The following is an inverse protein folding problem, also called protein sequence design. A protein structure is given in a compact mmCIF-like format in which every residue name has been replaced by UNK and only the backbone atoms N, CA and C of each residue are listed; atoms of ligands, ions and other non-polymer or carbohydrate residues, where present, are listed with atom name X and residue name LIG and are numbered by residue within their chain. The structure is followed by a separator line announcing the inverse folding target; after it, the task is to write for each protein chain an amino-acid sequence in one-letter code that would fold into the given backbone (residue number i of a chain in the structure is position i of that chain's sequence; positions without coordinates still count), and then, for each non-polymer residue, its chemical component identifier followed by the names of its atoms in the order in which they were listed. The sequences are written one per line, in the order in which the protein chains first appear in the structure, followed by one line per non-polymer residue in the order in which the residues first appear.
data_IF_831950159243
#
_entry.id   IF_831950159243
#
_cell.length_a   1.000
_cell.length_b   1.000
_cell.length_c   1.000
_cell.angle_alpha   90.00
_cell.angle_beta   90.00
_cell.angle_gamma   90.00
#
_symmetry.space_group_name_H-M   'P 1'
#
loop_
_entity.id
_entity.type
_entity.pdbx_description
1 polymer ?
#
# COMPACT_ATOMS: atom_id res chain seq x y z
N UNK A 1 30.11 -0.14 -33.21
CA UNK A 1 29.87 1.56 -33.94
C UNK A 1 31.14 2.16 -34.64
N UNK A 2 30.57 2.57 -35.49
CA UNK A 2 32.01 3.58 -36.39
C UNK A 2 32.60 4.36 -35.72
N UNK A 3 33.67 4.27 -34.79
CA UNK A 3 34.16 5.89 -34.13
C UNK A 3 34.11 7.25 -35.41
N UNK A 4 34.24 7.29 -36.61
CA UNK A 4 33.94 8.53 -37.31
C UNK A 4 32.72 8.91 -37.69
N UNK A 5 31.52 7.91 -37.28
CA UNK A 5 30.27 8.09 -37.10
C UNK A 5 29.94 8.16 -38.72
N UNK A 6 28.40 8.31 -39.05
CA UNK A 6 27.79 7.54 -40.22
C UNK A 6 27.67 8.84 -41.75
N UNK A 7 27.76 8.65 -42.92
CA UNK A 7 27.78 9.81 -43.43
C UNK A 7 26.22 10.23 -43.74
N UNK A 8 25.70 8.98 -43.89
CA UNK A 8 23.97 9.00 -44.30
C UNK A 8 23.21 7.90 -43.92
N UNK A 9 21.92 8.25 -43.19
CA UNK A 9 20.69 7.27 -42.48
C UNK A 9 20.30 7.08 -44.01
N UNK A 10 20.04 5.66 -44.45
CA UNK A 10 18.99 5.86 -45.46
C UNK A 10 17.51 5.44 -45.03
N UNK A 11 16.43 5.83 -45.09
CA UNK A 11 14.99 5.21 -44.66
C UNK A 11 14.79 4.87 -45.80
N UNK A 12 14.81 3.64 -46.51
CA UNK A 12 13.76 2.80 -47.56
C UNK A 12 12.31 2.45 -46.95
N UNK A 13 11.59 3.09 -48.29
CA UNK A 13 9.85 2.91 -48.28
C UNK A 13 10.02 2.06 -49.31
N UNK A 14 8.25 1.97 -49.46
CA UNK A 14 8.29 0.89 -50.64
C UNK A 14 6.93 1.93 -51.49
N UNK A 15 7.40 1.99 -53.43
CA UNK A 15 6.28 2.44 -53.64
C UNK A 15 5.13 1.43 -53.65
N UNK A 16 3.83 2.91 -53.76
CA UNK A 16 2.75 2.29 -53.77
C UNK A 16 2.28 1.81 -52.18
N UNK A 17 3.00 1.78 -51.35
CA UNK A 17 2.76 1.43 -49.90
C UNK A 17 1.99 3.24 -49.48
N UNK A 18 1.08 2.64 -48.57
CA UNK A 18 0.63 4.17 -47.77
C UNK A 18 1.48 4.71 -46.78
N UNK A 19 1.95 5.65 -46.22
CA UNK A 19 2.44 5.97 -44.74
C UNK A 19 1.52 6.23 -44.54
N UNK A 20 1.71 5.29 -42.93
CA UNK A 20 0.05 5.27 -42.25
C UNK A 20 0.56 6.01 -40.66
N UNK A 21 -0.48 6.22 -40.01
CA UNK A 21 -0.19 7.03 -38.57
C UNK A 21 0.97 6.07 -37.90
N UNK A 22 1.26 4.49 -38.15
CA UNK A 22 2.43 4.23 -37.23
C UNK A 22 3.70 4.03 -37.84
N UNK A 23 3.55 4.90 -39.00
CA UNK A 23 4.59 4.94 -39.88
C UNK A 23 5.40 6.08 -39.61
N UNK A 24 4.58 6.94 -39.40
CA UNK A 24 4.49 8.41 -38.53
C UNK A 24 4.99 8.26 -37.16
N UNK A 25 4.56 7.66 -35.96
CA UNK A 25 4.70 7.41 -35.04
C UNK A 25 6.06 6.84 -34.74
N UNK A 26 6.26 5.99 -35.49
CA UNK A 26 7.87 5.28 -35.72
C UNK A 26 9.31 6.64 -35.87
N UNK A 27 8.53 7.32 -36.86
CA UNK A 27 9.56 8.07 -37.42
C UNK A 27 9.65 9.28 -36.27
N UNK A 28 8.63 9.65 -35.48
CA UNK A 28 8.64 10.52 -34.23
C UNK A 28 9.21 9.79 -33.54
N UNK A 29 9.38 8.20 -33.31
CA UNK A 29 10.26 7.62 -31.89
C UNK A 29 11.56 8.04 -32.34
N UNK A 30 12.07 7.83 -33.38
CA UNK A 30 12.97 8.36 -34.05
C UNK A 30 13.80 8.98 -34.02
N UNK A 31 13.02 10.49 -34.38
CA UNK A 31 13.56 11.73 -33.76
C UNK A 31 13.98 11.98 -32.32
N UNK A 32 12.57 11.22 -31.52
CA UNK A 32 13.08 11.76 -29.77
C UNK A 32 14.39 10.52 -29.50
N UNK A 33 14.57 9.88 -30.39
CA UNK A 33 15.99 8.89 -30.01
C UNK A 33 17.49 9.92 -30.66
N UNK A 34 17.46 9.57 -32.16
CA UNK A 34 18.43 10.46 -33.14
C UNK A 34 18.54 11.62 -33.16
N UNK A 35 17.44 12.32 -32.37
CA UNK A 35 17.53 13.92 -32.28
C UNK A 35 16.78 14.35 -33.97
N UNK A 36 16.21 15.41 -32.93
CA UNK A 36 14.85 16.11 -33.72
C UNK A 36 15.15 16.25 -35.22
N UNK A 37 16.14 17.07 -35.80
CA UNK A 37 16.73 17.47 -37.17
C UNK A 37 17.70 16.10 -37.67
N UNK A 38 17.50 14.90 -37.54
CA UNK A 38 18.41 14.21 -37.73
C UNK A 38 17.50 13.74 -39.23
N UNK A 39 16.34 13.89 -39.41
CA UNK A 39 15.84 13.49 -40.89
C UNK A 39 16.28 14.88 -42.14
N UNK A 40 16.25 15.91 -41.30
CA UNK A 40 16.59 16.78 -41.88
C UNK A 40 18.19 16.73 -42.54
N UNK A 41 19.28 16.66 -41.59
CA UNK A 41 20.35 16.88 -41.70
C UNK A 41 20.97 15.37 -41.88
N UNK A 42 20.62 14.46 -42.28
CA UNK A 42 21.50 13.37 -42.45
C UNK A 42 20.54 12.18 -43.06
N UNK A 43 19.97 12.20 -43.36
CA UNK A 43 18.48 11.05 -43.97
C UNK A 43 18.32 11.37 -45.34
N UNK A 44 18.50 10.43 -46.48
CA UNK A 44 17.97 10.20 -47.51
C UNK A 44 17.06 9.06 -47.90
N UNK A 45 15.99 9.43 -48.73
CA UNK A 45 14.75 8.69 -48.80
C UNK A 45 15.43 7.62 -49.54
N UNK A 46 14.89 6.22 -49.60
CA UNK A 46 15.12 5.41 -51.19
C UNK A 46 13.75 4.92 -50.85
N UNK A 47 13.45 5.10 -52.12
CA UNK A 47 11.70 4.04 -52.47
C UNK A 47 12.10 3.45 -53.55
N UNK A 48 11.97 1.89 -53.02
CA UNK A 48 11.57 0.94 -53.83
C UNK A 48 10.80 0.51 -54.65
N UNK A 49 11.23 -0.63 -55.97
CA UNK A 49 9.89 -0.73 -56.37
C UNK A 49 9.84 0.21 -57.53
N UNK A 50 10.76 0.52 -57.86
CA UNK A 50 11.28 1.53 -58.99
C UNK A 50 10.65 0.82 -60.63
N UNK A 51 10.58 -0.73 -60.57
CA UNK A 51 10.14 -1.39 -61.85
C UNK A 51 8.45 -1.23 -61.85
N UNK A 52 7.87 -1.36 -60.70
CA UNK A 52 6.44 -1.14 -60.50
C UNK A 52 6.40 0.40 -61.01
N UNK A 53 6.77 1.41 -60.84
CA UNK A 53 6.88 2.99 -60.95
C UNK A 53 7.06 2.97 -62.37
N UNK A 54 7.76 2.62 -62.78
CA UNK A 54 8.26 2.43 -64.13
C UNK A 54 7.40 2.04 -65.48
N UNK A 55 6.78 0.77 -64.74
CA UNK A 55 5.76 0.47 -65.59
C UNK A 55 4.43 1.23 -65.62
N UNK A 56 4.41 1.95 -64.33
CA UNK A 56 3.39 2.84 -64.34
C UNK A 56 2.97 3.51 -65.14
N UNK A 57 4.64 4.19 -65.44
CA UNK A 57 4.59 4.82 -66.65
C UNK A 57 4.40 4.74 -67.85
N UNK A 58 4.96 3.24 -68.08
CA UNK A 58 4.90 2.55 -69.52
C UNK A 58 3.41 2.52 -70.18
N UNK A 59 2.58 1.98 -69.16
CA UNK A 59 0.90 2.21 -69.29
C UNK A 59 0.34 3.49 -69.12
N UNK A 60 0.96 4.86 -68.81
CA UNK A 60 0.18 5.81 -68.93
C UNK A 60 -0.82 6.41 -67.93
N UNK A 61 -0.30 5.54 -66.19
CA UNK A 61 -1.18 5.76 -65.00
C UNK A 61 -0.45 7.08 -64.28
N UNK A 62 1.06 7.09 -65.15
CA UNK A 62 1.94 8.16 -64.09
C UNK A 62 2.52 8.61 -65.35
N UNK A 63 1.99 10.10 -65.46
CA UNK A 63 2.64 10.96 -66.70
C UNK A 63 3.88 11.63 -66.80
N UNK A 64 4.00 11.20 -65.23
CA UNK A 64 4.92 13.09 -64.65
C UNK A 64 6.52 12.04 -64.32
N UNK A 65 7.04 12.86 -64.16
CA UNK A 65 8.82 12.64 -63.09
C UNK A 65 8.64 11.85 -61.83
N UNK A 66 9.28 11.09 -61.27
CA UNK A 66 9.35 10.72 -60.10
C UNK A 66 9.82 11.77 -59.38
N UNK A 67 10.15 12.85 -59.41
CA UNK A 67 10.66 13.84 -58.56
C UNK A 67 9.13 14.85 -58.32
N UNK A 68 8.63 14.68 -59.18
CA UNK A 68 7.16 15.26 -59.81
C UNK A 68 6.29 14.58 -58.37
N UNK A 69 6.44 13.41 -59.20
CA UNK A 69 5.34 12.72 -58.45
C UNK A 69 5.66 12.59 -56.76
N UNK A 70 6.67 12.51 -56.56
CA UNK A 70 6.93 12.85 -55.27
C UNK A 70 6.44 14.17 -54.68
N UNK A 71 6.44 15.06 -54.94
CA UNK A 71 5.90 16.52 -54.90
C UNK A 71 4.50 16.48 -54.44
N UNK A 72 3.30 15.73 -55.95
CA UNK A 72 2.13 16.10 -55.74
C UNK A 72 1.80 14.69 -54.87
N UNK A 73 2.20 14.09 -53.86
CA UNK A 73 2.11 13.45 -52.50
C UNK A 73 1.50 14.30 -51.35
N UNK A 74 0.21 13.42 -50.71
CA UNK A 74 -0.08 14.39 -49.79
C UNK A 74 0.26 13.26 -48.37
N UNK A 75 -0.56 14.01 -47.24
CA UNK A 75 -0.14 13.53 -45.97
C UNK A 75 1.12 13.44 -45.20
N UNK A 76 1.19 12.44 -44.74
CA UNK A 76 3.21 12.07 -43.85
C UNK A 76 3.81 11.70 -44.99
N UNK A 77 4.02 11.56 -46.26
CA UNK A 77 4.58 11.34 -47.32
C UNK A 77 5.39 12.92 -47.36
N UNK A 78 3.94 14.00 -48.09
CA UNK A 78 4.40 15.45 -48.13
C UNK A 78 5.51 15.76 -46.84
N UNK A 79 4.64 15.76 -45.47
CA UNK A 79 6.08 16.46 -44.33
C UNK A 79 7.48 15.81 -44.44
N UNK A 80 7.18 14.91 -44.71
CA UNK A 80 9.00 13.83 -44.42
C UNK A 80 9.41 14.26 -45.89
N UNK A 81 8.93 14.30 -47.09
CA UNK A 81 9.65 14.44 -48.38
C UNK A 81 9.97 16.08 -47.86
N UNK A 82 9.45 17.24 -47.75
CA UNK A 82 9.94 18.59 -47.15
C UNK A 82 11.16 18.13 -46.28
N UNK A 83 10.66 17.71 -44.98
CA UNK A 83 11.40 17.47 -43.94
C UNK A 83 13.20 16.79 -44.30
N UNK A 84 13.18 15.78 -45.53
CA UNK A 84 14.38 15.60 -45.91
C UNK A 84 14.91 16.27 -46.97
N UNK A 85 14.66 17.68 -47.18
CA UNK A 85 14.85 18.81 -48.56
C UNK A 85 15.12 18.18 -50.04
N UNK A 86 13.87 17.07 -49.86
CA UNK A 86 13.73 16.10 -51.42
C UNK A 86 14.59 15.30 -51.56
N UNK A 87 15.88 15.09 -50.89
CA UNK A 87 16.57 14.12 -50.93
C UNK A 87 15.96 12.56 -50.83
N UNK A 88 15.16 12.16 -51.94
CA UNK A 88 14.75 10.87 -52.08
C UNK A 88 15.08 10.45 -53.69
N UNK A 89 15.67 9.00 -53.77
CA UNK A 89 15.58 8.17 -54.95
C UNK A 89 15.11 7.26 -55.21
N UNK A 90 15.01 6.45 -56.65
CA UNK A 90 14.03 5.41 -56.67
C UNK A 90 14.76 4.67 -57.23
N UNK A 91 14.89 3.32 -56.28
CA UNK A 91 15.08 1.81 -56.89
C UNK A 91 14.62 0.97 -57.24
N UNK A 92 15.17 0.08 -58.27
CA UNK A 92 14.75 -0.77 -58.76
C UNK A 92 15.98 -1.88 -58.57
N UNK A 93 15.30 -2.86 -57.71
CA UNK A 93 16.58 -3.54 -57.12
C UNK A 93 16.58 -4.98 -57.90
N UNK A 94 15.87 -5.14 -58.63
CA UNK A 94 15.46 -6.05 -60.16
C UNK A 94 16.53 -5.81 -61.38
N UNK A 95 17.16 -4.94 -61.37
CA UNK A 95 17.55 -4.62 -62.98
C UNK A 95 18.85 -5.14 -63.03
N UNK A 96 19.36 -5.18 -64.27
CA UNK A 96 20.80 -5.42 -64.39
C UNK A 96 21.58 -4.63 -63.44
N UNK A 97 22.96 -5.43 -63.76
CA UNK A 97 24.36 -3.96 -63.49
C UNK A 97 24.34 -3.11 -63.59
N UNK A 98 24.38 -2.50 -65.07
CA UNK A 98 24.49 -0.80 -65.44
C UNK A 98 23.42 -0.15 -65.04
N UNK A 99 22.52 -0.54 -64.83
CA UNK A 99 21.00 0.20 -64.07
C UNK A 99 21.30 0.38 -62.64
N UNK A 100 22.18 -0.60 -62.00
CA UNK A 100 21.99 -0.66 -60.83
C UNK A 100 23.64 0.53 -60.34
N UNK A 101 24.53 0.23 -61.26
CA UNK A 101 25.77 0.96 -61.19
C UNK A 101 25.53 3.14 -61.17
N UNK A 102 24.41 3.21 -61.71
CA UNK A 102 23.84 4.35 -62.29
C UNK A 102 22.81 4.68 -60.63
N UNK A 103 21.91 3.78 -59.93
CA UNK A 103 21.31 3.80 -59.35
C UNK A 103 22.20 4.02 -57.82
N UNK A 104 23.69 3.51 -57.63
CA UNK A 104 24.81 3.33 -56.76
C UNK A 104 25.23 4.40 -57.02
N UNK A 105 25.43 5.25 -58.33
CA UNK A 105 26.42 6.63 -58.35
C UNK A 105 25.21 7.94 -57.84
N UNK A 106 24.30 7.66 -58.28
CA UNK A 106 23.18 8.38 -58.10
C UNK A 106 23.33 9.39 -56.14
N UNK A 107 22.68 7.73 -55.75
CA UNK A 107 22.91 7.47 -54.28
C UNK A 107 24.71 8.35 -53.94
N UNK A 108 25.59 8.04 -54.17
CA UNK A 108 26.81 8.25 -53.82
C UNK A 108 26.70 9.97 -53.97
N UNK A 109 26.61 10.32 -54.58
CA UNK A 109 26.61 11.81 -54.92
C UNK A 109 25.72 12.40 -54.22
N UNK A 110 24.48 11.61 -54.07
CA UNK A 110 23.68 12.64 -53.05
C UNK A 110 24.01 12.60 -51.75
N UNK A 111 24.86 11.41 -51.21
CA UNK A 111 26.11 11.10 -49.87
C UNK A 111 26.65 12.57 -50.17
N UNK A 112 27.55 12.59 -51.08
CA UNK A 112 28.77 13.52 -51.22
C UNK A 112 28.15 14.94 -51.06
N UNK A 113 26.86 15.31 -51.59
CA UNK A 113 26.06 16.71 -51.63
C UNK A 113 25.96 17.21 -49.64
N UNK A 114 25.27 15.54 -49.19
CA UNK A 114 25.24 16.07 -47.08
C UNK A 114 26.52 16.09 -47.27
N UNK A 115 27.35 15.94 -47.28
CA UNK A 115 29.09 16.01 -46.56
C UNK A 115 29.52 17.38 -46.81
N UNK A 116 29.08 18.79 -47.41
CA UNK A 116 29.59 19.77 -47.80
C UNK A 116 29.49 20.75 -46.45
N UNK A 117 29.06 20.07 -45.62
CA UNK A 117 29.33 20.72 -44.29
C UNK A 117 29.41 19.68 -43.03
N UNK A 118 30.55 19.62 -42.33
CA UNK A 118 30.94 18.83 -41.38
C UNK A 118 29.75 18.33 -40.48
N UNK A 119 29.25 17.29 -41.18
CA UNK A 119 27.64 16.87 -40.56
C UNK A 119 27.47 15.36 -40.18
N UNK A 120 28.71 14.77 -39.96
CA UNK A 120 28.57 13.14 -40.05
C UNK A 120 27.40 12.76 -38.66
N UNK A 121 27.11 11.55 -38.76
CA UNK A 121 26.21 11.01 -37.03
C UNK A 121 27.26 10.84 -36.65
N UNK A 122 27.78 11.01 -35.94
CA UNK A 122 29.19 11.28 -34.68
C UNK A 122 28.52 10.58 -33.30
N UNK A 123 29.81 9.13 -33.38
CA UNK A 123 29.67 8.18 -31.88
C UNK A 123 28.73 9.24 -30.84
N UNK A 124 29.09 10.89 -30.88
CA UNK A 124 28.63 11.30 -29.46
C UNK A 124 27.08 11.60 -30.06
N UNK A 125 26.69 11.50 -30.70
CA UNK A 125 25.27 11.41 -30.68
C UNK A 125 24.66 10.48 -31.12
N UNK A 126 25.07 9.18 -31.33
CA UNK A 126 24.92 7.86 -31.09
C UNK A 126 24.72 7.77 -29.88
N UNK A 127 25.69 8.11 -28.47
CA UNK A 127 25.70 8.43 -26.88
C UNK A 127 24.34 9.23 -25.91
N UNK A 128 24.25 10.29 -26.81
CA UNK A 128 23.17 10.91 -26.79
C UNK A 128 22.11 10.40 -27.29
N UNK A 129 21.53 9.72 -28.16
CA UNK A 129 20.51 9.13 -28.77
C UNK A 129 20.20 8.21 -27.59
N UNK A 130 21.38 7.49 -27.26
CA UNK A 130 21.32 5.84 -26.45
C UNK A 130 20.38 6.90 -25.08
N UNK A 131 21.57 7.60 -24.39
CA UNK A 131 20.35 8.45 -23.50
C UNK A 131 19.23 8.56 -23.52
N UNK A 132 19.26 9.47 -24.56
CA UNK A 132 17.35 9.53 -25.05
C UNK A 132 16.49 8.66 -24.93
N UNK A 133 17.01 7.72 -25.79
CA UNK A 133 16.14 6.64 -25.62
C UNK A 133 15.67 5.84 -24.57
N UNK A 134 16.73 5.66 -23.34
CA UNK A 134 16.52 5.34 -21.72
C UNK A 134 15.77 6.32 -21.62
N UNK A 135 16.05 7.57 -21.71
CA UNK A 135 14.77 8.70 -20.70
C UNK A 135 13.64 8.38 -21.62
N UNK A 136 13.50 7.82 -22.50
CA UNK A 136 12.13 8.08 -23.48
C UNK A 136 11.69 6.49 -23.00
N UNK A 137 11.98 5.38 -22.65
CA UNK A 137 11.58 4.34 -22.32
C UNK A 137 11.37 4.56 -20.82
N UNK A 138 12.26 4.94 -20.06
CA UNK A 138 11.71 5.89 -18.60
C UNK A 138 10.65 5.75 -18.43
N UNK A 139 10.28 7.18 -19.21
CA UNK A 139 9.25 8.25 -19.04
C UNK A 139 7.60 7.33 -19.12
N UNK A 140 8.19 6.42 -20.07
CA UNK A 140 6.92 5.19 -20.29
C UNK A 140 6.65 4.40 -18.84
N UNK A 141 7.75 4.19 -18.84
CA UNK A 141 7.71 3.18 -17.43
C UNK A 141 7.43 3.78 -16.22
N UNK A 142 7.72 5.18 -15.50
CA UNK A 142 7.40 6.03 -14.62
C UNK A 142 6.20 6.57 -14.97
N UNK A 143 5.71 6.70 -16.41
CA UNK A 143 3.87 6.60 -15.84
C UNK A 143 3.06 5.72 -15.48
N UNK A 144 3.43 4.35 -15.63
CA UNK A 144 2.87 2.94 -15.44
C UNK A 144 3.28 2.90 -13.98
N UNK A 145 4.01 3.16 -13.68
CA UNK A 145 4.50 2.95 -12.07
C UNK A 145 3.33 4.41 -11.52
N UNK A 146 3.73 5.07 -11.64
CA UNK A 146 3.20 6.30 -10.81
C UNK A 146 1.38 6.07 -11.06
N UNK A 147 1.15 5.26 -12.19
CA UNK A 147 -0.41 5.42 -11.78
C UNK A 147 -0.93 3.86 -11.46
N UNK A 148 -0.20 2.84 -11.18
CA UNK A 148 -0.65 2.00 -10.24
C UNK A 148 -0.63 2.07 -9.33
N UNK A 149 0.95 3.09 -8.17
CA UNK A 149 1.56 3.40 -7.01
C UNK A 149 -0.07 4.52 -6.69
N UNK A 150 -0.56 5.66 -7.68
CA UNK A 150 -1.65 6.03 -7.26
C UNK A 150 -3.17 5.37 -7.19
N UNK A 151 -3.46 4.63 -8.04
CA UNK A 151 -4.46 3.37 -7.34
C UNK A 151 -3.98 2.61 -6.04
N UNK A 152 -3.11 2.01 -5.78
CA UNK A 152 -2.80 1.49 -4.65
C UNK A 152 -2.92 2.12 -3.60
N UNK A 153 -2.22 3.28 -3.21
CA UNK A 153 -2.65 4.90 -2.78
C UNK A 153 -4.19 4.85 -2.14
N UNK A 154 -4.84 5.37 -3.11
CA UNK A 154 -6.44 4.85 -2.96
C UNK A 154 -7.02 3.87 -2.24
N UNK A 155 -6.51 2.98 -3.01
CA UNK A 155 -7.23 1.76 -2.18
C UNK A 155 -6.84 1.62 -0.38
N UNK A 156 -5.39 2.37 -0.22
CA UNK A 156 -5.37 2.12 1.20
C UNK A 156 -5.75 3.29 1.95
N UNK A 157 -6.12 4.42 1.46
CA UNK A 157 -7.08 5.54 1.75
C UNK A 157 -8.36 5.07 2.21
N UNK A 158 -8.74 4.73 1.22
CA UNK A 158 -10.40 4.07 0.93
C UNK A 158 -10.28 2.94 2.40
N UNK A 159 -9.62 2.35 2.50
CA UNK A 159 -9.34 1.16 3.81
C UNK A 159 -9.29 1.48 4.78
N UNK A 160 -8.66 2.48 4.85
CA UNK A 160 -8.21 3.52 6.12
C UNK A 160 -9.88 4.01 6.27
N UNK A 161 -10.69 4.73 5.66
CA UNK A 161 -11.57 5.29 6.08
C UNK A 161 -12.71 4.49 6.40
N UNK A 162 -12.98 3.24 5.65
CA UNK A 162 -13.88 1.91 5.95
C UNK A 162 -13.25 2.08 7.52
N UNK A 163 -12.33 1.56 8.07
CA UNK A 163 -12.06 1.13 9.19
C UNK A 163 -12.84 1.72 10.54
N UNK A 164 -12.30 2.90 10.10
CA UNK A 164 -13.43 4.36 11.18
C UNK A 164 -14.49 4.07 11.58
N UNK A 165 -15.48 3.10 10.57
CA UNK A 165 -16.93 2.63 10.77
C UNK A 165 -16.74 1.74 11.41
N UNK A 166 -15.86 0.92 11.64
CA UNK A 166 -16.03 -0.19 12.76
C UNK A 166 -16.31 -0.33 14.42
N UNK A 167 -17.37 -1.12 14.54
CA UNK A 167 -18.07 -0.87 15.93
C UNK A 167 -16.97 -1.34 16.75
N UNK A 168 -16.46 -2.44 16.63
CA UNK A 168 -15.95 -3.68 17.71
C UNK A 168 -14.37 -2.92 17.32
N UNK A 169 -14.17 -3.06 18.37
CA UNK A 169 -12.17 -2.59 18.50
C UNK A 169 -11.35 -4.14 18.15
N UNK A 170 -11.74 -5.18 17.97
CA UNK A 170 -11.28 -6.37 17.93
C UNK A 170 -10.97 -6.23 16.07
N UNK A 171 -12.40 -6.33 16.07
CA UNK A 171 -12.32 -6.30 14.50
C UNK A 171 -11.34 -4.84 13.84
N UNK A 172 -11.47 -3.39 14.38
CA UNK A 172 -10.22 -2.72 13.66
C UNK A 172 -9.09 -3.02 14.08
N UNK A 173 -8.67 -3.70 14.86
CA UNK A 173 -7.45 -4.19 15.23
C UNK A 173 -6.73 -4.94 13.91
N UNK A 174 -7.80 -6.17 13.82
CA UNK A 174 -7.61 -7.39 12.89
C UNK A 174 -7.32 -6.23 11.53
N UNK A 175 -8.50 -5.91 11.27
CA UNK A 175 -8.14 -4.73 9.94
C UNK A 175 -7.12 -3.70 9.65
N UNK A 176 -6.79 -3.24 10.68
CA UNK A 176 -5.34 -2.16 10.93
C UNK A 176 -4.27 -3.46 10.49
N UNK A 177 -4.23 -4.35 11.39
CA UNK A 177 -3.47 -5.24 10.62
C UNK A 177 -2.70 -5.64 9.58
N UNK A 178 -3.88 -6.06 9.05
CA UNK A 178 -4.41 -6.45 7.43
C UNK A 178 -3.52 -5.37 6.92
N UNK A 179 -4.20 -4.14 7.28
CA UNK A 179 -3.56 -2.52 6.16
C UNK A 179 -2.49 -2.54 6.58
N UNK A 180 -1.92 -2.73 7.50
CA UNK A 180 -0.29 -2.51 7.90
C UNK A 180 0.42 -3.76 6.73
N UNK A 181 0.42 -4.81 6.52
CA UNK A 181 0.68 -5.68 5.92
C UNK A 181 1.04 -5.46 4.69
N UNK A 182 -0.38 -4.86 4.16
CA UNK A 182 -0.75 -4.60 2.80
C UNK A 182 -0.08 -3.07 2.25
N UNK A 183 0.44 -2.19 2.94
CA UNK A 183 1.55 -1.03 2.83
C UNK A 183 2.95 -1.78 2.97
N UNK A 184 3.13 -2.30 3.73
CA UNK A 184 4.45 -2.97 4.21
C UNK A 184 5.08 -3.55 2.52
N UNK A 185 4.15 -4.50 2.13
CA UNK A 185 4.27 -4.97 1.08
C UNK A 185 3.95 -4.08 -0.24
N UNK A 186 3.82 -3.18 -0.25
CA UNK A 186 3.60 -2.27 -1.58
C UNK A 186 4.66 -1.38 -1.13
N UNK A 187 5.31 -1.04 -0.29
CA UNK A 187 6.97 -0.32 0.13
C UNK A 187 7.62 -1.01 -0.46
N UNK A 188 7.53 -2.24 -0.02
CA UNK A 188 8.77 -3.25 -0.62
C UNK A 188 8.74 -3.38 -2.10
N UNK A 189 7.71 -3.20 -2.44
CA UNK A 189 7.51 -3.42 -4.44
C UNK A 189 8.23 -2.20 -5.37
N UNK A 190 7.76 -1.06 -4.52
CA UNK A 190 7.67 0.59 -4.38
C UNK A 190 10.17 0.79 -4.39
N UNK A 191 10.40 0.16 -3.66
CA UNK A 191 11.49 -0.04 -3.50
C UNK A 191 12.00 -0.62 -4.37
N UNK A 192 11.74 -1.77 -4.60
CA UNK A 192 12.13 -2.81 -5.95
C UNK A 192 12.70 -2.08 -7.28
N UNK A 193 11.26 -1.54 -7.52
CA UNK A 193 11.02 -0.66 -8.85
C UNK A 193 11.48 0.38 -8.78
N UNK A 194 12.17 1.29 -7.86
CA UNK A 194 12.92 2.59 -8.02
C UNK A 194 13.81 2.28 -8.87
N UNK A 195 14.32 1.21 -8.35
CA UNK A 195 16.24 1.02 -8.94
C UNK A 195 17.27 2.07 -8.94
N UNK A 196 17.42 2.40 -7.38
CA UNK A 196 17.72 3.86 -7.63
C UNK A 196 17.91 5.60 -8.33
N UNK A 197 16.55 5.09 -9.09
CA UNK A 197 16.25 6.48 -10.11
C UNK A 197 15.64 7.71 -8.97
N UNK A 198 15.37 7.95 -7.46
CA UNK A 198 14.79 9.09 -6.75
C UNK A 198 12.86 8.76 -7.61
N UNK A 199 13.06 8.82 -8.36
CA UNK A 199 11.23 9.04 -9.47
C UNK A 199 10.34 8.57 -8.34
N UNK A 200 10.10 7.47 -7.79
CA UNK A 200 9.38 7.16 -6.84
C UNK A 200 9.27 7.90 -5.25
N UNK A 201 9.92 9.07 -5.30
CA UNK A 201 9.89 9.33 -4.08
C UNK A 201 8.74 10.07 -3.10
N UNK A 202 7.93 10.83 -4.14
CA UNK A 202 6.35 11.31 -3.89
C UNK A 202 5.39 10.53 -3.42
N UNK A 203 5.59 9.32 -4.30
CA UNK A 203 4.85 7.65 -3.24
C UNK A 203 5.02 6.93 -2.74
N UNK A 204 6.40 7.23 -2.19
CA UNK A 204 6.95 6.51 -1.08
C UNK A 204 6.80 7.49 0.29
N UNK A 205 6.58 9.05 0.24
CA UNK A 205 6.28 10.27 0.80
C UNK A 205 4.87 9.97 2.09
N UNK A 206 4.15 9.71 0.93
CA UNK A 206 2.54 9.19 0.92
C UNK A 206 2.20 7.81 1.69
N UNK A 207 3.09 7.44 1.55
CA UNK A 207 3.05 5.27 2.03
C UNK A 207 3.14 5.59 3.49
N UNK A 208 4.28 6.05 3.64
CA UNK A 208 5.32 6.67 4.62
C UNK A 208 4.02 7.37 6.20
N UNK A 209 3.75 8.09 5.74
CA UNK A 209 2.22 8.64 5.64
C UNK A 209 1.39 7.54 6.52
N UNK A 210 0.11 7.44 5.44
CA UNK A 210 -0.11 6.49 5.61
C UNK A 210 0.01 4.77 6.67
N UNK A 211 1.13 4.82 6.67
CA UNK A 211 1.90 4.04 7.49
C UNK A 211 2.30 4.37 9.05
N UNK A 212 2.37 5.92 8.99
CA UNK A 212 2.27 6.36 10.15
C UNK A 212 1.25 6.66 11.12
N UNK A 213 0.04 6.91 10.24
CA UNK A 213 -1.36 7.17 10.76
C UNK A 213 -2.19 5.61 11.06
N UNK A 214 -1.34 4.49 10.22
CA UNK A 214 -2.24 3.18 10.67
C UNK A 214 -1.80 3.04 11.99
N UNK A 215 -0.25 3.31 12.23
CA UNK A 215 0.45 2.54 13.05
C UNK A 215 0.04 3.83 14.49
N UNK A 216 0.15 4.60 14.21
CA UNK A 216 -0.78 5.32 15.54
C UNK A 216 -1.98 5.10 15.50
N UNK A 217 -3.02 4.74 15.35
CA UNK A 217 -4.49 4.39 15.43
C UNK A 217 -4.25 3.16 15.68
N UNK A 218 -3.59 1.74 15.80
CA UNK A 218 -3.08 0.96 15.71
C UNK A 218 -2.71 0.36 17.27
N UNK A 219 -1.45 1.81 17.50
CA UNK A 219 -0.80 1.60 19.27
C UNK A 219 -2.21 2.44 19.91
N UNK A 220 -2.82 3.46 19.66
CA UNK A 220 -3.78 3.66 21.03
C UNK A 220 -5.06 2.83 21.00
N UNK A 221 -5.38 1.93 20.24
CA UNK A 221 -6.51 1.16 19.87
C UNK A 221 -6.22 -0.10 21.00
N UNK A 222 -5.12 -0.53 20.94
CA UNK A 222 -3.92 -1.83 21.31
C UNK A 222 -4.09 -1.58 23.08
N UNK A 223 -3.75 0.00 23.34
CA UNK A 223 -3.53 0.28 24.51
C UNK A 223 -4.93 0.51 25.43
N UNK A 224 -5.72 1.14 24.92
CA UNK A 224 -7.08 1.38 25.00
C UNK A 224 -7.25 -0.35 25.72
N UNK A 225 -7.53 -1.07 24.67
CA UNK A 225 -8.13 -2.56 25.22
C UNK A 225 -6.89 -3.21 26.04
N UNK A 226 -5.83 -3.12 26.13
CA UNK A 226 -5.00 -3.46 27.54
C UNK A 226 -5.47 -2.86 29.19
N UNK A 227 -5.71 -1.36 29.14
CA UNK A 227 -6.38 -0.60 30.19
C UNK A 227 -7.91 -1.19 30.67
N UNK A 228 -8.37 -1.42 29.75
CA UNK A 228 -10.09 -2.24 29.56
C UNK A 228 -9.86 -3.21 30.21
N UNK A 229 -8.85 -4.20 29.99
CA UNK A 229 -8.79 -5.61 30.05
C UNK A 229 -8.23 -5.26 32.32
N UNK A 230 -7.34 -4.37 32.28
CA UNK A 230 -6.49 -4.58 33.92
C UNK A 230 -7.84 -3.93 34.49
N UNK A 231 -8.41 -3.17 33.72
CA UNK A 231 -9.49 -2.44 34.73
C UNK A 231 -10.88 -3.24 35.28
N UNK A 232 -10.94 -4.61 34.02
CA UNK A 232 -11.94 -5.44 34.45
C UNK A 232 -11.33 -6.42 35.78
N UNK A 233 -10.12 -6.98 35.29
CA UNK A 233 -9.53 -8.04 35.90
C UNK A 233 -9.18 -7.02 37.23
N UNK A 234 -8.87 -6.18 37.67
CA UNK A 234 -8.89 -5.12 39.05
C UNK A 234 -10.46 -5.28 39.71
N UNK A 235 -11.82 -5.13 38.87
CA UNK A 235 -13.13 -5.34 39.29
C UNK A 235 -13.43 -6.21 39.56
N UNK A 236 -12.76 -7.74 39.22
CA UNK A 236 -13.34 -9.14 39.29
C UNK A 236 -12.59 -9.46 40.91
N UNK A 237 -10.88 -8.80 41.13
CA UNK A 237 -10.24 -9.28 41.99
C UNK A 237 -10.74 -8.34 43.30
N UNK A 238 -11.45 -7.39 43.17
CA UNK A 238 -12.45 -6.65 44.27
C UNK A 238 -13.64 -7.22 44.85
N UNK A 239 -14.55 -7.99 43.78
CA UNK A 239 -15.42 -8.82 43.78
C UNK A 239 -15.14 -9.74 44.88
N UNK A 240 -14.08 -10.18 44.49
CA UNK A 240 -13.73 -12.03 45.23
C UNK A 240 -13.49 -11.67 46.83
N UNK A 241 -12.60 -9.87 46.93
CA UNK A 241 -12.41 -10.15 48.07
C UNK A 241 -13.25 -9.48 48.91
N UNK A 242 -14.61 -8.55 48.23
CA UNK A 242 -15.51 -8.21 49.02
C UNK A 242 -15.79 -9.66 49.68
N UNK A 243 -16.28 -10.68 48.02
CA UNK A 243 -17.26 -11.80 48.71
C UNK A 243 -16.24 -12.33 49.71
N UNK A 244 -14.77 -13.04 49.81
CA UNK A 244 -14.07 -13.22 50.87
C UNK A 244 -14.45 -12.77 52.39
N UNK A 245 -14.36 -11.49 52.66
CA UNK A 245 -14.89 -10.85 53.28
C UNK A 245 -16.06 -10.67 54.44
N UNK A 246 -16.91 -10.53 53.37
CA UNK A 246 -18.45 -11.01 53.30
C UNK A 246 -18.46 -12.76 54.26
N UNK A 247 -17.73 -13.38 54.05
CA UNK A 247 -17.84 -14.63 54.50
C UNK A 247 -17.51 -15.34 55.73
N UNK A 248 -16.07 -14.20 56.10
CA UNK A 248 -15.08 -14.03 57.06
C UNK A 248 -16.08 -13.15 58.71
N UNK A 249 -16.36 -12.37 58.08
CA UNK A 249 -18.02 -11.37 58.72
C UNK A 249 -18.99 -12.28 59.23
N UNK A 250 -19.39 -13.47 58.12
CA UNK A 250 -20.69 -13.80 58.56
C UNK A 250 -20.34 -15.39 59.17
N UNK A 251 -19.11 -15.90 59.26
CA UNK A 251 -18.66 -16.53 60.46
C UNK A 251 -18.33 -16.44 61.85
N UNK A 252 -17.81 -15.32 62.06
CA UNK A 252 -17.88 -14.19 63.18
C UNK A 252 -18.94 -13.69 63.61
N UNK A 253 -20.10 -13.41 63.11
CA UNK A 253 -21.42 -13.33 63.53
C UNK A 253 -21.68 -15.09 63.95
N UNK A 254 -21.93 -15.88 63.69
CA UNK A 254 -22.31 -17.03 63.88
C UNK A 254 -21.92 -17.17 65.49
N UNK A 255 -20.13 -17.59 65.08
CA UNK A 255 -19.51 -17.44 66.26
C UNK A 255 -20.17 -16.55 67.86
N UNK A 256 -19.97 -15.05 67.55
CA UNK A 256 -21.10 -14.85 68.41
C UNK A 256 -22.01 -14.65 69.30
N UNK A 257 -23.09 -15.71 68.02
CA UNK A 257 -24.71 -16.37 68.02
C UNK A 257 -24.54 -17.13 69.36
N UNK A 258 -23.50 -18.03 69.05
CA UNK A 258 -23.21 -19.12 69.85
C UNK A 258 -22.72 -19.32 71.05
N UNK A 259 -21.88 -17.76 71.08
CA UNK A 259 -20.94 -17.20 72.47
C UNK A 259 -22.10 -17.00 73.23
N UNK A 260 -23.19 -16.02 72.89
CA UNK A 260 -24.08 -15.60 73.57
C UNK A 260 -25.31 -16.63 74.11
N UNK A 261 -25.26 -17.15 73.31
CA UNK A 261 -26.11 -18.32 73.16
C UNK A 261 -25.59 -19.78 74.85
N UNK A 262 -24.43 -19.71 74.65
CA UNK A 262 -23.56 -20.21 75.96
C UNK A 262 -23.86 -19.23 77.03
N UNK A 263 -23.46 -18.25 77.04
CA UNK A 263 -23.74 -16.87 77.78
C UNK A 263 -25.00 -17.21 78.69
N UNK A 264 -26.13 -17.15 78.29
CA UNK A 264 -27.67 -17.32 78.11
C UNK A 264 -27.89 -18.56 79.10
N UNK A 265 -27.00 -19.79 78.68
CA UNK A 265 -27.27 -20.88 79.22
C UNK A 265 -26.71 -21.29 80.24
N UNK A 266 -25.13 -20.12 80.23
CA UNK A 266 -24.76 -20.59 81.79
C UNK A 266 -25.32 -20.07 82.96
N UNK A 267 -25.66 -18.43 83.10
CA UNK A 267 -26.95 -17.94 83.24
C UNK A 267 -27.93 -18.69 84.27
N UNK A 268 -28.84 -19.09 82.95
CA UNK A 268 -30.02 -20.00 83.46
C UNK A 268 -29.65 -21.07 84.32
N UNK A 269 -28.33 -21.92 84.40
CA UNK A 269 -28.10 -22.67 85.40
C UNK A 269 -27.09 -22.34 86.42
N UNK A 270 -26.71 -20.91 86.34
CA UNK A 270 -26.18 -20.54 87.37
C UNK A 270 -27.77 -20.13 88.66
N UNK A 271 -28.84 -19.40 88.03
CA UNK A 271 -29.90 -18.91 88.62
C UNK A 271 -30.45 -20.29 89.34
N UNK A 272 -30.96 -21.17 88.36
CA UNK A 272 -31.26 -22.70 88.95
C UNK A 272 -30.77 -23.84 90.28
N UNK A 273 -28.76 -23.24 90.06
CA UNK A 273 -28.24 -23.76 91.50
C UNK A 273 -28.60 -22.57 92.64
N UNK A 274 -28.65 -21.75 92.40
CA UNK A 274 -28.74 -20.11 93.12
C UNK A 274 -30.22 -20.63 94.21
N UNK A 275 -31.32 -20.81 93.36
CA UNK A 275 -32.72 -20.90 93.73
C UNK A 275 -32.97 -22.46 94.65
N UNK A 276 -32.25 -23.36 94.34
CA UNK A 276 -32.26 -24.66 94.70
C UNK A 276 -31.36 -24.76 96.07
N UNK A 277 -30.26 -23.60 95.94
CA UNK A 277 -29.26 -23.74 97.64
C UNK A 277 -30.08 -22.52 98.48
N UNK A 278 -30.88 -21.77 97.89
CA UNK A 278 -31.57 -21.24 98.94
C UNK A 278 -32.99 -21.96 99.08
N UNK A 279 -33.35 -23.21 98.50
CA UNK A 279 -34.36 -23.76 98.77
C UNK A 279 -33.87 -25.02 99.72
N UNK A 280 -32.93 -25.59 99.19
CA UNK A 280 -32.19 -26.50 100.66
C UNK A 280 -31.86 -25.44 101.79
N UNK A 281 -31.24 -24.26 101.67
CA UNK A 281 -30.98 -23.91 103.08
C UNK A 281 -32.49 -23.25 103.78
N UNK A 282 -33.90 -23.23 103.29
CA UNK A 282 -35.04 -22.78 103.68
C UNK A 282 -35.66 -24.48 104.38
N UNK A 283 -34.93 -25.63 103.53
CA UNK A 283 -35.85 -26.74 103.78
C UNK A 283 -34.74 -27.32 105.24
N UNK A 284 -33.73 -26.77 105.29
CA UNK A 284 -32.56 -27.49 106.91
C UNK A 284 -33.01 -26.32 107.83
N UNK A 285 -33.47 -24.86 107.55
CA UNK A 285 -33.91 -23.80 108.77
C UNK A 285 -35.41 -24.36 108.98
N UNK A 286 -36.08 -24.72 108.37
CA UNK A 286 -37.64 -25.68 108.46
C UNK A 286 -37.56 -26.96 108.83
N UNK A 287 -36.35 -27.90 108.75
CA UNK A 287 -35.93 -28.80 109.43
C UNK A 287 -35.49 -29.00 110.71
N UNK A 288 -34.73 -28.24 111.15
CA UNK A 288 -33.85 -27.71 112.61
C UNK A 288 -35.16 -27.01 113.58
N UNK A 289 -36.24 -27.07 112.98
CA UNK A 289 -37.51 -26.11 113.98
C UNK A 289 -37.89 -27.37 114.37
N UNK A 290 -37.71 -28.05 115.88
CA UNK A 290 -38.16 -29.15 116.43
C UNK A 290 -39.33 -28.43 117.17
N UNK A 291 -40.56 -27.76 117.65
CA UNK A 291 -40.99 -26.91 118.35
C UNK A 291 -41.22 -27.64 119.57
N UNK A 292 -40.37 -27.60 120.67
CA UNK A 292 -40.57 -28.08 122.14
C UNK A 292 -41.41 -27.56 122.80
N UNK A 293 -42.88 -28.87 122.57
CA UNK A 293 -44.07 -28.56 123.20
C UNK A 293 -44.14 -27.75 124.56
N UNK A 294 -42.96 -27.62 125.19
CA UNK A 294 -42.91 -26.09 125.92
C UNK A 294 -43.18 -25.21 126.23
N UNK A 295 -42.05 -25.13 124.95
CA UNK A 295 -42.34 -23.39 124.68
C UNK A 295 -43.46 -22.58 123.69
N UNK A 296 -44.37 -23.52 123.38
CA UNK A 296 -45.72 -23.54 122.91
C UNK A 296 -47.04 -22.79 124.28
N UNK A 297 -46.23 -23.45 125.69
CA UNK A 297 -47.35 -23.01 126.41
C UNK A 297 -46.89 -21.90 127.37
N UNK A 298 -45.86 -21.41 126.89
CA UNK A 298 -45.27 -20.13 127.54
C UNK A 298 -45.45 -18.70 126.78
N UNK A 299 -45.79 -18.31 125.46
CA UNK A 299 -46.55 -17.43 124.85
C UNK A 299 -48.19 -17.60 124.45
N UNK A 300 -48.53 -18.46 125.10
CA UNK A 300 -49.95 -18.20 125.36
C UNK A 300 -50.52 -17.44 126.76
N UNK A 301 -49.72 -17.45 127.91
CA UNK A 301 -50.06 -16.98 128.56
C UNK A 301 -49.75 -15.08 128.87
N UNK A 302 -48.94 -14.73 127.94
CA UNK A 302 -48.71 -13.32 127.82
C UNK A 302 -49.55 -13.08 126.92
N UNK A 303 -51.18 -12.58 126.65
CA UNK A 303 -51.31 -11.54 125.90
C UNK A 303 -50.92 -10.65 125.94
#
# INVERSE_FOLDING_TARGET
MNPAGYHALLLVLRFGSRLTKEDADVIRYLKSVLGENFIEKHCIIIMTYGDVFKNKQEVGEIEVSFEEWCKQQGGYFKEMFHEVNGRILLFDNRKKPDVQDQQRQQLVSMVDQLMDGDRRYTNSKFVKAQKAREKVISKKRISAINDKVREDTSIILSSLRKIKDYRDIDDKISALRDLTGNIHALSENINQEDNQTGLLLPARDIILQAQSEVERELMYLELHKEMEQKKNDQVQESQREIERLRAELAEYAKGQEKSKENINRLEKKYQEIRDNDNSSIASSIMSGFNPNPEDAARLCSLY
#
